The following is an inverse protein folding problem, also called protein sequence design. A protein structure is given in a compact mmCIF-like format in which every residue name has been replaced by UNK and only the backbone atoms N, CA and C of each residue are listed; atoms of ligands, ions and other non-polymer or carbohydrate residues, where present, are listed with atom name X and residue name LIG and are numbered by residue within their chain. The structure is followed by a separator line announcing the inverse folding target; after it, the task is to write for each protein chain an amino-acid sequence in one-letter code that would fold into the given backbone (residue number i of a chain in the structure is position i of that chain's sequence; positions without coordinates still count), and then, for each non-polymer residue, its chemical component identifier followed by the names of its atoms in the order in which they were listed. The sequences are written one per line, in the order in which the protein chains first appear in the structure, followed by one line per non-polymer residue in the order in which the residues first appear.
data_IF_299811634092
#
_entry.id   IF_299811634092
#
_cell.length_a   1.000
_cell.length_b   1.000
_cell.length_c   1.000
_cell.angle_alpha   90.00
_cell.angle_beta   90.00
_cell.angle_gamma   90.00
#
_symmetry.space_group_name_H-M   'P 1'
#
loop_
_entity.id
_entity.type
_entity.pdbx_description
1 polymer ?
#
# COMPACT_ATOMS: atom_id res chain seq x y z
N UNK A 1 7.95 -0.14 12.67
CA UNK A 1 6.73 -1.02 12.66
C UNK A 1 6.46 -1.91 11.43
N UNK A 2 5.81 -2.33 11.63
CA UNK A 2 4.96 -3.23 10.61
C UNK A 2 3.37 -2.54 10.40
N UNK A 3 2.70 -2.09 9.28
CA UNK A 3 1.18 -1.95 9.07
C UNK A 3 0.91 -3.49 8.30
N UNK A 4 -0.05 -4.17 8.66
CA UNK A 4 -0.40 -5.06 7.85
C UNK A 4 -1.60 -4.86 7.54
N UNK A 5 -1.90 -5.06 6.25
CA UNK A 5 -3.12 -4.55 5.08
C UNK A 5 -3.37 -5.79 4.56
N UNK A 6 -4.64 -5.87 3.32
CA UNK A 6 -4.54 -6.84 2.48
C UNK A 6 -5.84 -7.91 3.53
N UNK A 7 -6.71 -8.75 2.60
CA UNK A 7 -7.35 -9.87 3.00
C UNK A 7 -6.72 -10.80 4.17
N UNK A 8 -5.15 -11.45 3.60
CA UNK A 8 -4.33 -12.03 4.27
C UNK A 8 -4.01 -10.93 5.82
N UNK A 9 -4.30 -9.89 6.00
CA UNK A 9 -3.80 -9.49 7.38
C UNK A 9 -4.93 -9.93 8.60
N UNK A 10 -6.27 -10.51 8.06
CA UNK A 10 -7.38 -10.71 8.85
C UNK A 10 -6.93 -12.46 9.20
N UNK A 11 -6.24 -13.11 8.80
CA UNK A 11 -5.71 -14.93 9.15
C UNK A 11 -5.39 -14.31 10.73
N UNK A 12 -6.15 -15.28 11.61
CA UNK A 12 -6.01 -15.64 13.01
C UNK A 12 -4.40 -15.57 13.55
N UNK A 13 -4.05 -14.49 14.73
CA UNK A 13 -2.50 -14.29 15.15
C UNK A 13 -1.63 -13.90 13.75
N UNK A 14 -1.69 -13.41 12.61
CA UNK A 14 -0.87 -13.14 11.74
C UNK A 14 0.54 -11.97 12.36
N UNK A 15 -0.60 -10.68 12.45
CA UNK A 15 -0.13 -9.76 13.16
C UNK A 15 1.00 -10.08 14.57
N UNK A 16 0.98 -11.20 15.32
CA UNK A 16 1.73 -11.95 16.47
C UNK A 16 2.67 -12.74 15.83
N UNK A 17 2.25 -13.56 15.09
CA UNK A 17 3.71 -14.40 14.43
C UNK A 17 4.86 -13.65 13.55
N UNK A 18 4.48 -12.21 13.04
CA UNK A 18 5.23 -11.28 12.30
C UNK A 18 6.03 -10.79 13.85
N UNK A 19 5.74 -10.23 14.53
CA UNK A 19 5.86 -9.81 15.64
C UNK A 19 7.15 -10.72 16.52
N UNK A 20 6.74 -11.46 16.76
CA UNK A 20 7.39 -12.91 17.26
C UNK A 20 8.80 -13.23 16.43
N UNK A 21 8.45 -13.26 14.85
CA UNK A 21 9.62 -13.17 14.21
C UNK A 21 10.64 -12.37 13.42
N UNK A 22 9.76 -10.72 13.57
CA UNK A 22 10.97 -10.06 13.24
C UNK A 22 11.21 -8.67 14.42
N UNK A 23 11.06 -9.05 15.74
CA UNK A 23 10.78 -8.35 16.56
C UNK A 23 10.39 -6.70 17.10
N UNK A 24 9.56 -6.72 15.78
CA UNK A 24 8.96 -5.42 15.61
C UNK A 24 7.90 -5.09 16.03
N UNK A 25 7.15 -4.10 16.21
CA UNK A 25 5.35 -3.70 16.76
C UNK A 25 4.73 -3.89 15.35
N UNK A 26 4.06 -4.69 14.64
CA UNK A 26 2.93 -5.25 13.97
C UNK A 26 1.76 -4.51 14.53
N UNK A 27 0.81 -3.71 13.93
CA UNK A 27 -0.35 -3.51 13.77
C UNK A 27 -1.48 -3.72 12.55
N UNK A 28 -2.68 -3.95 12.35
CA UNK A 28 -3.69 -4.10 11.70
C UNK A 28 -4.05 -2.32 11.02
N UNK A 29 -3.84 -2.55 9.48
CA UNK A 29 -4.61 -0.89 9.10
C UNK A 29 -6.17 -0.95 9.84
N UNK A 30 -6.61 0.13 10.14
CA UNK A 30 -7.94 0.51 10.09
C UNK A 30 -8.83 -0.49 9.25
N UNK A 31 -9.01 -0.20 7.99
CA UNK A 31 -9.69 -0.95 6.96
C UNK A 31 -8.64 -1.53 6.27
N UNK A 32 -8.26 -3.07 6.36
CA UNK A 32 -7.19 -3.69 5.78
C UNK A 32 -7.86 -4.18 4.59
N UNK A 33 -8.82 -4.24 4.10
CA UNK A 33 -9.71 -4.65 2.68
C UNK A 33 -9.51 -3.68 1.76
N UNK A 34 -10.07 -2.58 2.22
CA UNK A 34 -10.14 -1.65 0.80
C UNK A 34 -8.27 -0.72 1.05
N UNK A 35 -7.61 -0.88 1.67
CA UNK A 35 -6.44 -0.31 1.72
C UNK A 35 -6.10 0.21 0.09
N UNK A 36 -5.66 -1.11 -0.29
CA UNK A 36 -5.14 -0.40 -1.63
C UNK A 36 -6.04 0.15 -2.48
N UNK A 37 -7.22 0.02 -2.38
CA UNK A 37 -8.30 0.99 -3.32
C UNK A 37 -8.13 2.44 -2.87
N UNK A 38 -8.22 2.59 -1.36
CA UNK A 38 -8.60 3.83 -1.26
C UNK A 38 -6.87 4.53 -1.82
N UNK A 39 -5.85 4.13 -1.31
CA UNK A 39 -4.51 4.50 -1.33
C UNK A 39 -4.64 4.53 -2.92
N UNK A 40 -4.93 4.24 -3.69
CA UNK A 40 -5.07 4.38 -5.60
C UNK A 40 -6.22 6.00 -5.71
N UNK A 41 -7.14 5.72 -4.90
CA UNK A 41 -8.01 6.95 -4.88
C UNK A 41 -7.06 7.98 -4.37
N UNK A 42 -6.61 8.12 -3.39
CA UNK A 42 -5.92 9.33 -2.52
C UNK A 42 -4.71 9.48 -3.63
N UNK A 43 -4.10 8.87 -4.19
CA UNK A 43 -3.00 8.77 -5.24
C UNK A 43 -3.57 9.77 -6.43
N UNK A 44 -4.83 9.20 -7.12
CA UNK A 44 -5.53 9.66 -8.32
C UNK A 44 -5.90 11.02 -8.35
N UNK A 45 -6.21 11.66 -7.00
CA UNK A 45 -6.57 13.09 -6.41
C UNK A 45 -5.25 14.16 -6.22
N UNK A 46 -4.34 12.95 -5.95
CA UNK A 46 -3.02 14.21 -5.71
C UNK A 46 -2.19 14.08 -6.84
N UNK A 47 -2.00 15.00 -7.66
CA UNK A 47 -1.38 15.19 -8.88
C UNK A 47 0.36 15.54 -8.95
N UNK A 48 0.51 15.82 -7.58
CA UNK A 48 2.36 15.11 -8.01
C UNK A 48 2.69 13.33 -7.80
N UNK A 49 1.81 13.20 -6.77
CA UNK A 49 2.38 11.72 -6.89
C UNK A 49 1.54 11.27 -8.42
N UNK A 50 0.41 11.31 -8.61
CA UNK A 50 -0.02 10.75 -9.99
C UNK A 50 1.37 11.13 -11.34
N UNK A 51 1.44 12.10 -11.22
CA UNK A 51 2.94 12.66 -12.23
C UNK A 51 4.06 11.62 -11.73
N UNK A 52 4.30 10.75 -10.73
CA UNK A 52 5.64 9.89 -10.45
C UNK A 52 5.17 8.38 -11.34
N UNK A 53 3.96 8.41 -11.14
CA UNK A 53 3.66 7.01 -11.60
C UNK A 53 2.73 7.26 -13.08
N UNK A 54 2.81 8.04 -13.65
CA UNK A 54 1.86 8.60 -15.02
C UNK A 54 2.95 8.17 -16.01
N UNK A 55 2.64 7.28 -16.95
CA UNK A 55 3.68 6.87 -17.90
C UNK A 55 4.19 7.86 -19.05
N UNK A 56 4.74 8.09 -19.08
CA UNK A 56 5.63 9.07 -19.95
C UNK A 56 5.74 8.86 -21.13
N UNK A 57 4.82 9.03 -22.34
CA UNK A 57 5.45 8.57 -23.53
C UNK A 57 5.95 9.58 -24.15
N UNK A 58 6.57 10.67 -24.00
CA UNK A 58 7.36 11.89 -24.57
C UNK A 58 8.26 11.36 -25.14
N UNK A 59 9.07 10.00 -25.05
CA UNK A 59 10.21 9.58 -25.07
C UNK A 59 9.89 8.66 -27.10
N UNK A 60 8.55 7.96 -26.59
CA UNK A 60 8.46 7.85 -28.42
C UNK A 60 7.67 8.44 -29.48
N UNK A 61 7.17 9.70 -29.04
CA UNK A 61 6.98 10.59 -29.90
C UNK A 61 7.56 11.81 -30.13
N UNK A 62 8.65 10.88 -31.37
CA UNK A 62 9.78 11.60 -31.66
C UNK A 62 9.53 13.16 -32.64
N UNK A 63 9.49 14.25 -31.89
CA UNK A 63 9.30 15.51 -32.57
C UNK A 63 10.58 16.08 -31.86
#
# INVERSE_FOLDING_TARGET
GIVLTGGGALLKNLDKRLMIETGLPVVIAEDPLSSVVLGTGKMLSDFELLKRVKWDNSMMTGN
#
